data_IF_598563636420
#
_entry.id   IF_598563636420
#
_cell.length_a   1.000
_cell.length_b   1.000
_cell.length_c   1.000
_cell.angle_alpha   90.00
_cell.angle_beta   90.00
_cell.angle_gamma   90.00
#
_symmetry.space_group_name_H-M   'P 1'
#
loop_
_entity.id
_entity.type
_entity.pdbx_description
1 polymer ?
#
# COMPACT_ATOMS: atom_id res chain seq x y z
N UNK A 1 -12.27 15.49 12.18
CA UNK A 1 -12.17 13.90 13.04
C UNK A 1 -13.29 13.07 12.63
N UNK A 2 -12.85 13.13 11.25
CA UNK A 2 -13.23 11.79 10.50
C UNK A 2 -12.47 10.30 9.90
N UNK A 3 -11.18 10.48 10.52
CA UNK A 3 -10.05 9.73 10.65
C UNK A 3 -10.03 8.69 11.20
N UNK A 4 -10.14 8.39 12.65
CA UNK A 4 -10.34 8.22 13.92
C UNK A 4 -11.32 6.86 14.15
N UNK A 5 -12.61 6.95 13.45
CA UNK A 5 -13.66 6.16 13.58
C UNK A 5 -13.98 5.16 12.59
N UNK A 6 -13.06 4.66 12.15
CA UNK A 6 -13.19 3.38 11.17
C UNK A 6 -12.61 2.01 11.82
N UNK A 7 -13.53 0.98 11.94
CA UNK A 7 -13.43 -0.16 12.17
C UNK A 7 -11.90 -0.24 10.91
N UNK A 8 -10.21 -0.75 11.69
CA UNK A 8 -9.40 -1.11 10.56
C UNK A 8 -8.71 -2.26 11.87
N UNK A 9 -8.27 -2.55 10.92
CA UNK A 9 -7.04 -3.59 11.73
C UNK A 9 -5.89 -2.96 11.70
N UNK A 10 -5.08 -3.07 12.92
CA UNK A 10 -3.61 -2.91 13.13
C UNK A 10 -2.75 -3.78 12.69
N UNK A 11 -2.04 -3.53 11.46
CA UNK A 11 -0.97 -4.74 11.10
C UNK A 11 0.25 -4.65 11.34
N UNK A 12 1.30 -3.82 10.97
CA UNK A 12 2.58 -3.66 11.06
C UNK A 12 3.00 -2.21 11.23
N UNK A 13 3.50 -1.98 12.02
CA UNK A 13 4.15 -0.81 12.40
C UNK A 13 5.74 -0.67 11.28
N UNK A 14 4.96 0.11 10.39
CA UNK A 14 6.78 0.66 9.77
C UNK A 14 7.71 1.77 10.11
N UNK A 15 8.58 1.47 10.00
CA UNK A 15 9.26 3.16 10.44
C UNK A 15 9.39 4.19 9.49
N UNK A 16 8.94 5.80 9.96
CA UNK A 16 9.32 6.41 8.87
C UNK A 16 10.22 6.24 8.05
N UNK A 17 11.58 5.74 8.17
CA UNK A 17 12.49 5.47 7.05
C UNK A 17 12.57 4.72 6.29
N UNK A 18 11.34 3.65 6.52
CA UNK A 18 10.56 2.84 4.96
C UNK A 18 9.57 3.63 4.17
N UNK A 19 9.12 4.48 4.80
CA UNK A 19 7.78 5.26 4.19
C UNK A 19 8.35 6.42 3.20
N UNK A 20 8.32 6.31 1.96
CA UNK A 20 8.61 7.48 1.14
C UNK A 20 7.24 8.36 1.32
N UNK A 21 7.07 9.55 2.14
CA UNK A 21 6.20 10.33 1.96
C UNK A 21 6.36 11.47 0.62
N UNK A 22 7.17 11.63 0.05
CA UNK A 22 7.42 12.30 -1.25
C UNK A 22 7.40 12.01 -2.64
N UNK A 23 6.47 10.75 -2.62
CA UNK A 23 6.49 10.34 -3.97
C UNK A 23 5.94 11.43 -4.99
N UNK A 24 6.39 11.97 -6.39
CA UNK A 24 6.45 12.76 -6.74
C UNK A 24 4.75 12.64 -7.78
N UNK A 25 3.84 13.64 -7.70
CA UNK A 25 2.60 13.15 -7.81
C UNK A 25 2.47 13.41 -9.36
N UNK A 26 2.30 12.57 -9.93
CA UNK A 26 2.03 12.44 -11.73
C UNK A 26 1.33 13.21 -12.02
N UNK A 27 1.77 14.88 -12.93
CA UNK A 27 0.57 15.48 -13.22
C UNK A 27 0.48 15.81 -14.60
N UNK A 28 -1.27 15.11 -15.24
CA UNK A 28 -0.87 15.75 -16.92
C UNK A 28 -1.68 16.32 -16.80
N UNK A 29 -1.81 17.40 -17.84
CA UNK A 29 -2.88 18.48 -18.32
C UNK A 29 -3.65 19.14 -16.73
N UNK A 30 -3.05 19.46 -15.71
CA UNK A 30 -3.32 19.87 -14.78
C UNK A 30 -4.40 19.17 -13.37
N UNK A 31 -4.55 17.81 -13.88
CA UNK A 31 -4.98 16.48 -13.68
C UNK A 31 -3.99 15.80 -12.49
N UNK A 32 -4.42 15.15 -11.51
CA UNK A 32 -3.50 14.60 -10.38
C UNK A 32 -3.54 13.26 -11.05
N UNK A 33 -3.31 12.17 -11.01
CA UNK A 33 -3.90 10.90 -11.65
C UNK A 33 -3.29 10.17 -10.50
N UNK A 34 -2.41 10.52 -9.55
CA UNK A 34 -2.54 9.54 -8.11
C UNK A 34 -2.63 10.38 -6.98
N UNK A 35 -3.92 11.36 -6.75
CA UNK A 35 -4.19 11.85 -5.58
C UNK A 35 -4.67 10.33 -4.70
N UNK A 36 -3.97 10.30 -3.47
CA UNK A 36 -5.10 9.50 -2.22
C UNK A 36 -3.77 7.63 -3.21
N UNK A 37 -3.27 7.63 -3.90
CA UNK A 37 -2.65 6.10 -4.48
C UNK A 37 -1.57 6.23 -4.25
N UNK A 38 -0.83 5.23 -3.42
CA UNK A 38 0.14 5.34 -3.31
C UNK A 38 1.42 3.69 -3.90
N UNK A 39 1.88 3.32 -3.28
CA UNK A 39 2.82 2.40 -3.54
C UNK A 39 3.12 0.84 -2.52
N UNK A 40 2.78 0.16 -2.20
CA UNK A 40 2.78 -1.30 -1.29
C UNK A 40 3.80 -2.30 -2.14
N UNK A 41 5.18 -2.51 -1.11
CA UNK A 41 6.02 -3.54 -1.76
C UNK A 41 5.57 -4.81 -1.32
N UNK A 42 5.68 -6.00 -2.19
CA UNK A 42 5.18 -7.05 -2.20
C UNK A 42 5.46 -7.58 -0.56
N UNK A 43 6.72 -7.40 -0.15
CA UNK A 43 7.23 -8.59 0.99
C UNK A 43 6.16 -7.41 2.03
N UNK A 44 5.72 -6.35 1.99
CA UNK A 44 5.00 -5.29 3.11
C UNK A 44 3.52 -5.87 3.21
N UNK A 45 3.06 -6.82 1.39
CA UNK A 45 1.69 -7.36 1.25
C UNK A 45 1.89 -8.15 2.12
N UNK A 46 2.77 -9.17 1.77
CA UNK A 46 2.88 -10.59 2.48
C UNK A 46 2.56 -10.41 4.14
N UNK A 47 3.61 -9.99 4.77
CA UNK A 47 3.54 -9.77 6.11
C UNK A 47 1.95 -8.69 6.48
N UNK A 48 1.56 -8.06 5.88
CA UNK A 48 -0.16 -7.47 6.02
C UNK A 48 -1.16 -8.72 5.82
N UNK A 49 -0.82 -9.93 4.85
CA UNK A 49 -1.63 -10.61 4.37
C UNK A 49 -1.55 -11.73 5.79
N UNK A 50 -0.14 -11.89 5.78
CA UNK A 50 -0.23 -12.88 7.00
C UNK A 50 -0.93 -12.55 8.27
N UNK A 51 -0.65 -11.31 8.99
CA UNK A 51 -0.97 -10.75 10.18
C UNK A 51 -2.63 -10.71 9.87
N UNK A 52 -3.25 -10.68 8.82
CA UNK A 52 -4.89 -10.32 8.35
C UNK A 52 -5.15 -12.08 8.60
N UNK A 53 -4.48 -13.13 8.39
CA UNK A 53 -4.84 -14.45 8.19
C UNK A 53 -5.86 -14.91 7.05
N UNK A 54 -5.21 -13.89 5.94
CA UNK A 54 -5.33 -14.06 4.67
C UNK A 54 -5.13 -15.49 4.23
N UNK A 55 -5.34 -16.93 4.04
CA UNK A 55 -4.68 -17.75 3.85
C UNK A 55 -4.66 -17.98 2.47
N UNK A 56 -4.98 -17.02 1.46
CA UNK A 56 -5.26 -17.38 0.29
C UNK A 56 -4.40 -16.10 -0.45
N UNK A 57 -3.39 -16.11 -1.11
CA UNK A 57 -2.82 -15.16 -2.18
C UNK A 57 -2.62 -13.63 -1.61
N UNK A 58 -1.80 -13.01 -1.14
CA UNK A 58 -1.69 -11.34 -1.00
C UNK A 58 -2.46 -10.60 -1.93
N UNK A 59 -4.15 -10.10 -1.28
CA UNK A 59 -4.09 -9.00 -2.02
C UNK A 59 -3.88 -8.15 -3.01
N UNK A 60 -4.18 -7.79 -4.38
CA UNK A 60 -3.65 -6.77 -5.10
C UNK A 60 -3.44 -5.36 -4.96
N UNK A 61 -4.38 -4.57 -3.69
CA UNK A 61 -4.83 -3.71 -2.92
C UNK A 61 -4.86 -3.62 -1.85
N UNK A 62 -4.19 -2.64 -0.94
CA UNK A 62 -4.76 -2.61 0.07
C UNK A 62 -5.47 -0.77 0.51
N UNK A 63 -6.71 -0.60 1.23
CA UNK A 63 -6.76 0.43 1.73
C UNK A 63 -6.37 0.79 3.58
N UNK A 64 -5.49 1.60 3.21
CA UNK A 64 -4.78 2.13 4.58
C UNK A 64 -5.26 3.15 5.51
N UNK A 65 -4.55 3.47 6.78
CA UNK A 65 -4.76 4.87 7.27
C UNK A 65 -3.36 4.54 8.03
N UNK A 66 -2.53 5.55 7.74
CA UNK A 66 -0.98 5.54 7.98
C UNK A 66 -0.52 7.10 8.62
N UNK A 67 -0.10 7.81 9.87
CA UNK A 67 -0.09 9.06 9.96
C UNK A 67 -0.99 10.04 9.56
N UNK A 68 -1.78 10.25 9.78
CA UNK A 68 -2.86 10.76 9.19
C UNK A 68 -3.25 10.51 7.24
N UNK A 69 -2.74 9.96 6.75
CA UNK A 69 -2.85 9.63 5.59
C UNK A 69 -3.97 8.50 5.47
N UNK A 70 -4.93 8.72 4.38
CA UNK A 70 -5.95 7.69 4.12
C UNK A 70 -5.96 7.68 1.88
N UNK A 71 -5.57 6.17 2.23
CA UNK A 71 -5.39 6.01 0.34
C UNK A 71 -5.55 4.73 0.56
N UNK A 72 -6.13 4.05 -0.85
CA UNK A 72 -5.49 2.81 -1.55
C UNK A 72 -4.02 2.59 -2.37
N UNK A 73 -3.23 1.36 -1.99
CA UNK A 73 -1.80 1.00 -2.15
C UNK A 73 -2.19 -0.16 -2.93
N UNK A 74 -2.05 0.29 -4.11
CA UNK A 74 -1.73 -1.52 -5.12
C UNK A 74 -0.39 -1.83 -4.45
N UNK A 75 -0.46 -3.15 -4.75
CA UNK A 75 0.81 -4.04 -4.37
C UNK A 75 1.69 -3.70 -5.78
N UNK A 76 2.76 -3.07 -6.16
CA UNK A 76 3.68 -3.37 -6.51
C UNK A 76 4.45 -5.06 -7.26
N UNK A 77 4.39 -5.66 -8.24
CA UNK A 77 4.25 -6.80 -8.88
C UNK A 77 5.79 -6.86 -9.24
N UNK A 78 6.71 -5.48 -9.23
CA UNK A 78 7.76 -5.40 -9.54
C UNK A 78 9.13 -7.06 -9.66
N UNK A 79 8.88 -7.65 -8.21
CA UNK A 79 9.54 -8.38 -7.97
C UNK A 79 8.98 -10.38 -8.83
N UNK A 80 8.06 -10.26 -9.11
CA UNK A 80 7.32 -11.64 -9.82
C UNK A 80 7.58 -11.98 -11.02
N UNK A 81 8.10 -10.91 -11.99
CA UNK A 81 8.26 -11.35 -13.43
C UNK A 81 9.31 -11.77 -13.41
N UNK A 82 10.37 -12.08 -12.72
CA UNK A 82 11.75 -12.77 -13.12
C UNK A 82 11.93 -14.05 -12.82
N UNK A 83 11.14 -14.95 -12.32
CA UNK A 83 10.94 -16.42 -11.99
C UNK A 83 9.82 -17.14 -12.66
N UNK A 84 9.29 -16.38 -13.57
CA UNK A 84 8.47 -16.99 -14.92
C UNK A 84 9.05 -17.50 -16.20
N UNK A 85 10.35 -17.25 -16.13
CA UNK A 85 11.30 -17.60 -17.24
C UNK A 85 10.91 -19.48 -17.64
N UNK A 86 10.57 -20.08 -18.55
CA UNK A 86 10.20 -21.54 -18.68
C UNK A 86 11.68 -21.73 -19.41
#
# INVERSE_FOLDING_TARGET
>A
MGLCFSSMYATLDVPTNEVNLKLPNIERNEYVFYDGIGMLTLDLAMAVSDKLQLNVYPPSTYQIRFAGCKGSLPVSLEHIMESTSP
#
